data_IF_810619547106
#
_entry.id   IF_810619547106
#
_cell.length_a   1.000
_cell.length_b   1.000
_cell.length_c   1.000
_cell.angle_alpha   90.00
_cell.angle_beta   90.00
_cell.angle_gamma   90.00
#
_symmetry.space_group_name_H-M   'P 1'
#
loop_
_entity.id
_entity.type
_entity.pdbx_description
1 polymer ?
#
# COMPACT_ATOMS: atom_id res chain seq x y z
N UNK A 1 9.05 21.64 36.33
CA UNK A 1 10.13 21.53 35.29
C UNK A 1 9.39 22.22 34.16
N UNK A 2 9.80 23.60 34.22
CA UNK A 2 9.35 24.96 33.30
C UNK A 2 9.66 24.79 31.63
N UNK A 3 11.25 24.03 31.21
CA UNK A 3 11.66 23.94 30.44
C UNK A 3 11.73 23.03 29.46
N UNK A 4 10.94 21.65 30.21
CA UNK A 4 10.87 20.65 29.39
C UNK A 4 10.12 20.55 28.09
N UNK A 5 10.57 19.63 27.40
CA UNK A 5 9.91 19.62 25.93
C UNK A 5 9.57 18.53 25.39
N UNK A 6 10.11 17.21 26.23
CA UNK A 6 10.19 16.10 25.45
C UNK A 6 10.46 15.21 26.93
N UNK A 7 8.78 14.87 26.92
CA UNK A 7 8.81 13.53 27.70
C UNK A 7 8.97 12.42 27.05
N UNK A 8 9.54 11.08 27.75
CA UNK A 8 9.74 10.18 27.35
C UNK A 8 9.20 9.14 28.37
N UNK A 9 8.38 8.18 28.73
CA UNK A 9 8.43 7.41 29.82
C UNK A 9 8.03 6.12 29.23
N UNK A 10 9.07 5.17 29.71
CA UNK A 10 8.80 3.62 29.67
C UNK A 10 9.14 2.73 30.74
N UNK A 11 8.43 1.41 30.49
CA UNK A 11 8.61 0.03 31.88
C UNK A 11 9.67 -0.22 31.15
N UNK A 12 10.18 -0.85 32.15
CA UNK A 12 11.41 -2.66 32.51
C UNK A 12 10.41 -3.32 33.02
N UNK A 13 10.28 -4.26 32.09
CA UNK A 13 8.66 -4.93 32.22
C UNK A 13 9.55 -6.36 33.22
N UNK A 14 10.29 -6.60 33.09
CA UNK A 14 11.41 -7.55 33.46
C UNK A 14 11.81 -7.35 35.39
N UNK A 15 11.89 -5.78 35.41
CA UNK A 15 12.80 -5.71 36.50
C UNK A 15 11.48 -5.33 37.56
N UNK A 16 10.59 -5.44 37.17
CA UNK A 16 9.38 -4.83 38.16
C UNK A 16 8.26 -6.09 37.92
N UNK A 17 7.92 -7.26 39.49
CA UNK A 17 6.96 -8.13 39.45
C UNK A 17 5.82 -7.95 39.31
N UNK A 18 5.39 -6.15 39.79
CA UNK A 18 3.99 -5.96 39.89
C UNK A 18 3.75 -5.04 38.22
N UNK A 19 4.14 -5.24 37.67
CA UNK A 19 4.06 -4.39 36.58
C UNK A 19 2.49 -4.82 35.60
N UNK A 20 1.82 -5.98 36.22
CA UNK A 20 0.78 -5.75 35.94
C UNK A 20 -0.78 -4.94 36.59
N UNK A 21 -0.16 -4.58 37.61
CA UNK A 21 -0.99 -4.03 38.77
C UNK A 21 -1.34 -2.45 38.37
N UNK A 22 0.07 -1.67 38.01
CA UNK A 22 -0.41 -0.34 37.33
C UNK A 22 -0.60 -0.47 36.06
N UNK A 23 -0.20 -1.52 35.19
CA UNK A 23 -1.26 -1.20 33.95
C UNK A 23 -1.90 -1.17 33.94
N UNK A 24 -3.21 -2.19 34.67
CA UNK A 24 -4.45 -2.42 34.66
C UNK A 24 -5.45 -1.16 35.40
N UNK A 25 -4.84 -0.42 36.19
CA UNK A 25 -5.08 0.87 36.91
C UNK A 25 -3.88 1.92 37.30
N UNK A 26 -3.52 2.53 36.72
CA UNK A 26 -2.48 3.57 36.54
C UNK A 26 -2.93 4.94 37.63
N UNK A 27 -2.60 5.00 38.77
CA UNK A 27 -3.02 5.92 39.97
C UNK A 27 -1.91 6.81 39.21
N UNK A 28 -1.71 7.68 37.91
CA UNK A 28 -1.35 8.71 38.36
C UNK A 28 -1.56 10.15 38.45
N UNK A 29 -1.29 10.68 39.32
CA UNK A 29 -1.42 12.10 39.57
C UNK A 29 -1.64 13.15 37.64
N UNK A 30 -3.01 13.53 37.57
CA UNK A 30 -2.68 14.33 36.15
C UNK A 30 -1.81 15.56 36.32
N UNK A 31 -1.02 15.26 34.90
CA UNK A 31 -0.06 16.43 34.82
C UNK A 31 -0.19 18.00 34.93
N UNK A 32 0.21 19.13 36.07
CA UNK A 32 -0.76 20.16 36.04
C UNK A 32 0.18 20.74 34.94
N UNK A 33 -0.76 21.64 33.81
CA UNK A 33 0.25 22.26 32.95
C UNK A 33 0.74 23.40 33.34
N UNK A 34 1.15 24.08 34.60
CA UNK A 34 1.39 24.98 35.28
C UNK A 34 3.49 24.06 35.45
N UNK A 35 3.21 22.48 35.69
CA UNK A 35 4.31 22.08 35.67
C UNK A 35 5.10 22.26 34.18
N UNK A 36 4.85 21.99 33.59
CA UNK A 36 5.11 21.50 31.91
C UNK A 36 4.41 22.69 31.34
N UNK A 37 4.70 23.98 31.12
CA UNK A 37 4.25 24.69 29.97
C UNK A 37 4.38 24.69 28.92
N UNK A 38 5.89 23.72 28.76
CA UNK A 38 6.61 23.93 26.69
C UNK A 38 6.74 22.33 26.42
N UNK A 39 5.87 21.41 27.07
CA UNK A 39 5.94 20.09 26.95
C UNK A 39 4.85 20.15 25.10
N UNK A 40 5.76 19.71 24.27
CA UNK A 40 5.34 19.25 23.12
C UNK A 40 5.32 17.95 22.31
N UNK A 41 6.45 17.30 22.93
CA UNK A 41 6.26 15.78 22.81
C UNK A 41 6.11 15.05 23.44
N UNK A 42 5.62 13.84 23.87
CA UNK A 42 5.05 13.05 24.53
C UNK A 42 5.43 11.34 23.44
N UNK A 43 6.27 10.50 24.43
CA UNK A 43 6.02 9.48 24.21
C UNK A 43 6.02 8.27 25.78
N UNK A 44 4.95 7.76 25.60
CA UNK A 44 4.53 6.97 26.71
C UNK A 44 3.82 5.86 26.44
N UNK A 45 3.30 4.93 27.40
CA UNK A 45 2.39 3.61 27.90
C UNK A 45 0.91 4.38 27.52
N UNK A 46 0.44 3.47 26.79
CA UNK A 46 -1.04 4.09 26.37
C UNK A 46 -1.90 4.29 27.54
N UNK A 47 -1.91 3.63 28.45
CA UNK A 47 -2.33 3.42 29.93
C UNK A 47 -2.45 5.09 30.59
N UNK A 48 -1.12 5.62 30.38
CA UNK A 48 -1.02 7.20 31.13
C UNK A 48 -1.71 8.42 30.23
N UNK A 49 -2.19 8.30 28.78
CA UNK A 49 -2.45 8.97 28.50
C UNK A 49 -3.58 10.05 29.09
N UNK A 50 -4.63 9.54 29.79
CA UNK A 50 -5.52 10.31 30.68
C UNK A 50 -4.78 11.68 31.38
N UNK A 51 -3.95 10.64 31.92
CA UNK A 51 -2.88 11.74 32.71
C UNK A 51 -1.78 12.70 32.54
N UNK A 52 -1.33 12.37 31.60
CA UNK A 52 -0.57 13.42 30.83
C UNK A 52 -0.78 14.15 29.60
N UNK A 53 -1.85 14.26 29.16
CA UNK A 53 -2.93 15.05 28.13
C UNK A 53 -2.76 16.66 29.06
N UNK A 54 -1.47 17.27 28.31
CA UNK A 54 -1.49 19.36 28.44
C UNK A 54 -1.49 19.50 26.79
N UNK A 55 -2.50 20.97 27.22
CA UNK A 55 -2.74 21.79 25.90
C UNK A 55 -1.70 21.70 25.10
N UNK A 56 -0.36 22.00 25.42
CA UNK A 56 0.81 22.15 24.87
C UNK A 56 1.32 20.80 23.58
N UNK A 57 1.09 19.95 24.06
CA UNK A 57 1.40 19.40 23.15
C UNK A 57 0.70 18.89 21.76
N UNK A 58 2.04 18.43 20.76
CA UNK A 58 1.88 18.53 19.56
C UNK A 58 2.25 17.30 18.60
N UNK A 59 3.03 16.70 19.44
CA UNK A 59 3.65 15.06 19.04
C UNK A 59 3.36 14.00 20.25
N UNK A 60 1.98 13.17 20.12
CA UNK A 60 2.00 12.29 20.97
C UNK A 60 2.52 10.79 20.43
N UNK A 61 3.35 9.68 20.80
CA UNK A 61 3.45 8.21 20.36
C UNK A 61 2.69 7.68 21.81
N UNK A 62 2.04 6.54 21.56
CA UNK A 62 1.10 5.91 22.75
C UNK A 62 1.68 4.43 22.01
N UNK A 63 2.65 3.58 22.84
CA UNK A 63 2.92 2.60 22.90
C UNK A 63 2.07 0.79 23.96
N UNK A 64 2.14 0.06 23.31
CA UNK A 64 1.84 -1.18 24.15
C UNK A 64 2.61 -2.19 24.15
N UNK A 65 3.52 -1.80 25.79
CA UNK A 65 4.37 -2.21 26.08
C UNK A 65 5.31 -3.59 26.26
N UNK A 66 3.68 -4.25 26.50
CA UNK A 66 3.21 -5.46 26.73
C UNK A 66 3.63 -6.26 25.73
N UNK A 67 3.20 -5.88 24.78
CA UNK A 67 3.13 -6.51 23.04
C UNK A 67 1.56 -6.46 22.52
N UNK A 68 1.26 -6.75 21.10
CA UNK A 68 -0.09 -7.06 20.60
C UNK A 68 -0.99 -7.70 21.28
N UNK A 69 -0.55 -8.79 22.05
CA UNK A 69 -1.42 -9.96 22.43
C UNK A 69 -1.99 -9.62 23.97
N UNK A 70 -1.27 -8.78 24.72
CA UNK A 70 -1.39 -8.52 25.96
C UNK A 70 -2.62 -6.86 25.77
N UNK A 71 -3.74 -7.18 27.12
CA UNK A 71 -4.89 -6.41 26.94
C UNK A 71 -4.32 -5.21 28.14
N UNK A 72 -3.57 -5.62 28.67
CA UNK A 72 -2.61 -4.64 30.16
C UNK A 72 -2.04 -3.27 29.75
N UNK A 73 -1.37 -3.66 28.24
CA UNK A 73 -1.17 -1.94 28.06
C UNK A 73 -1.88 -1.27 27.15
N UNK A 74 -2.97 -1.53 27.28
CA UNK A 74 -4.21 -0.96 25.97
C UNK A 74 -4.78 -0.36 26.50
N UNK A 75 -5.00 1.09 25.93
CA UNK A 75 -6.32 2.28 26.31
C UNK A 75 -7.28 1.89 26.92
N UNK A 76 -7.43 2.34 28.32
CA UNK A 76 -8.80 1.66 28.76
C UNK A 76 -10.10 1.81 28.13
N UNK A 77 -10.26 3.22 27.90
CA UNK A 77 -11.73 3.20 26.57
C UNK A 77 -11.72 4.29 25.56
N UNK A 78 -12.51 4.18 24.63
CA UNK A 78 -12.25 5.06 23.48
C UNK A 78 -12.35 6.48 24.40
N UNK A 79 -13.80 6.36 24.93
CA UNK A 79 -14.12 7.99 25.80
C UNK A 79 -13.29 8.24 26.54
N UNK A 80 -12.41 7.49 26.81
CA UNK A 80 -11.12 8.28 27.97
C UNK A 80 -10.32 8.98 26.99
N UNK A 81 -9.87 8.18 25.64
CA UNK A 81 -9.14 8.50 24.62
C UNK A 81 -9.33 10.01 24.15
N UNK A 82 -10.65 9.69 23.60
CA UNK A 82 -10.84 10.95 22.43
C UNK A 82 -10.92 12.37 23.94
N UNK A 83 -11.16 12.10 25.00
CA UNK A 83 -11.55 13.33 26.04
C UNK A 83 -9.73 13.97 26.28
N UNK A 84 -9.29 12.76 26.12
CA UNK A 84 -7.42 13.00 26.10
C UNK A 84 -7.06 14.00 24.94
N UNK A 85 -7.41 13.35 23.97
CA UNK A 85 -6.82 14.37 22.92
C UNK A 85 -7.46 15.55 22.32
N UNK A 86 -9.21 15.60 22.96
CA UNK A 86 -9.35 16.84 22.81
C UNK A 86 -8.62 18.27 23.78
N UNK A 87 -8.19 17.71 24.95
CA UNK A 87 -7.53 18.89 25.80
C UNK A 87 -6.25 19.43 24.93
N UNK A 88 -5.90 18.72 23.97
CA UNK A 88 -4.39 19.32 23.15
C UNK A 88 -4.74 19.15 21.35
N UNK A 89 -5.96 19.10 20.86
CA UNK A 89 -6.68 18.88 19.28
C UNK A 89 -5.75 19.91 18.99
N UNK A 90 -6.03 21.15 19.03
CA UNK A 90 -5.79 22.44 18.37
C UNK A 90 -4.55 22.34 17.81
N UNK A 91 -3.49 21.67 18.63
CA UNK A 91 -1.99 21.95 18.56
C UNK A 91 -1.38 20.52 17.84
N UNK A 92 -1.88 19.48 18.17
CA UNK A 92 -1.98 18.20 17.94
C UNK A 92 -1.71 18.04 16.78
N UNK A 93 -0.25 17.59 16.24
CA UNK A 93 0.48 17.59 14.83
C UNK A 93 0.83 16.21 14.52
N UNK A 94 0.98 15.60 15.39
CA UNK A 94 1.43 13.93 15.06
C UNK A 94 0.94 12.87 15.98
N UNK A 95 0.19 12.12 15.53
CA UNK A 95 -0.47 11.18 16.18
C UNK A 95 -0.03 9.69 16.28
N UNK A 96 0.55 8.89 16.92
CA UNK A 96 1.37 7.61 16.46
C UNK A 96 0.37 7.17 17.78
N UNK A 97 0.13 5.57 17.75
CA UNK A 97 -0.86 4.70 18.19
C UNK A 97 0.07 3.25 17.75
N UNK A 98 0.60 2.55 18.74
CA UNK A 98 1.49 1.42 18.48
C UNK A 98 0.89 0.34 19.73
N UNK A 99 0.07 -0.56 19.02
CA UNK A 99 -1.00 -1.93 19.83
C UNK A 99 -1.73 -1.15 20.63
N UNK A 100 -2.11 -0.05 20.72
CA UNK A 100 -2.66 0.54 21.89
C UNK A 100 -4.32 0.91 22.22
N UNK A 101 -4.85 0.31 21.23
CA UNK A 101 -6.67 0.38 20.75
C UNK A 101 -7.49 -0.22 21.87
N UNK A 102 -8.37 0.39 22.36
CA UNK A 102 -8.90 -0.02 23.38
C UNK A 102 -9.06 -1.52 24.00
N UNK A 103 -9.59 -1.52 25.02
CA UNK A 103 -9.52 -3.28 25.55
C UNK A 103 -11.17 -3.52 24.84
N UNK A 104 -12.19 -2.41 25.51
CA UNK A 104 -13.92 -3.07 25.20
C UNK A 104 -13.91 -2.98 23.42
N UNK A 105 -14.36 -3.53 22.74
CA UNK A 105 -14.75 -3.43 21.74
C UNK A 105 -16.40 -2.40 21.92
N UNK A 106 -17.19 -2.23 22.60
CA UNK A 106 -18.28 -1.06 23.09
C UNK A 106 -17.73 -0.12 23.00
N UNK A 107 -18.42 0.67 21.47
CA UNK A 107 -18.15 2.06 21.78
C UNK A 107 -19.37 2.54 21.47
N UNK A 108 -19.88 3.35 22.98
CA UNK A 108 -20.85 3.87 22.97
C UNK A 108 -20.57 5.28 22.06
N UNK A 109 -21.86 5.73 21.56
CA UNK A 109 -21.82 6.68 20.78
C UNK A 109 -20.97 7.67 20.90
N UNK A 110 -19.79 7.81 20.60
CA UNK A 110 -18.97 9.09 20.88
C UNK A 110 -18.41 9.72 19.83
N UNK A 111 -19.19 11.39 20.10
CA UNK A 111 -19.01 12.01 19.13
C UNK A 111 -18.08 11.79 18.84
N UNK A 112 -17.10 12.51 17.37
CA UNK A 112 -16.14 12.73 16.69
C UNK A 112 -15.43 13.71 17.25
N UNK A 113 -13.63 13.44 16.99
CA UNK A 113 -13.10 14.55 17.72
C UNK A 113 -12.46 14.91 16.46
N UNK A 114 -12.09 16.12 16.93
CA UNK A 114 -11.85 16.97 15.29
C UNK A 114 -10.46 17.62 15.52
N UNK A 115 -9.18 17.19 15.28
CA UNK A 115 -7.86 17.56 15.29
C UNK A 115 -7.19 18.31 14.14
N UNK A 116 -7.77 19.50 13.94
CA UNK A 116 -7.26 20.56 13.12
C UNK A 116 -5.50 20.58 12.60
N UNK A 117 -4.95 20.60 13.43
CA UNK A 117 -3.44 20.48 13.44
C UNK A 117 -3.11 19.41 12.92
N UNK A 118 -3.98 18.35 12.81
CA UNK A 118 -3.08 16.87 12.72
C UNK A 118 -2.60 16.96 11.27
N UNK A 119 -1.24 16.24 10.72
CA UNK A 119 -0.38 16.39 9.82
C UNK A 119 -0.41 14.92 9.51
N UNK A 120 0.75 14.25 10.53
CA UNK A 120 0.74 12.98 10.19
C UNK A 120 -0.20 11.62 11.33
N UNK A 121 -0.99 10.90 11.15
CA UNK A 121 -1.56 10.14 11.56
C UNK A 121 -0.63 8.53 11.59
N UNK A 122 -0.27 7.86 12.62
CA UNK A 122 0.00 6.33 12.42
C UNK A 122 -0.41 5.27 13.39
N UNK A 123 -1.48 4.34 12.85
CA UNK A 123 -1.48 3.37 13.69
C UNK A 123 -0.97 1.66 13.55
N UNK A 124 -0.69 1.03 14.30
CA UNK A 124 -0.74 -0.27 14.06
C UNK A 124 -0.84 -0.72 15.02
N UNK A 125 -2.23 -1.99 14.83
CA UNK A 125 -2.86 -3.11 15.37
C UNK A 125 -3.96 -3.50 14.54
N UNK A 126 -5.07 -4.11 15.33
CA UNK A 126 -6.12 -5.16 14.29
C UNK A 126 -6.70 -4.05 14.00
N UNK A 127 -7.27 -4.59 12.40
CA UNK A 127 -8.32 -4.00 11.74
C UNK A 127 -9.36 -3.20 12.52
N UNK A 128 -9.96 -4.21 13.11
CA UNK A 128 -11.15 -3.31 13.99
C UNK A 128 -10.76 -2.37 14.81
N UNK A 129 -9.32 -1.90 15.51
CA UNK A 129 -9.39 -0.97 16.21
C UNK A 129 -8.91 0.07 15.67
N UNK A 130 -8.16 -0.11 13.98
CA UNK A 130 -8.07 0.45 13.59
C UNK A 130 -9.14 1.63 12.44
N UNK A 131 -9.65 0.54 12.23
CA UNK A 131 -11.38 1.48 11.95
C UNK A 131 -12.13 1.89 12.97
N UNK A 132 -12.52 1.48 14.20
CA UNK A 132 -13.14 2.28 14.98
C UNK A 132 -11.99 3.90 15.22
N UNK A 133 -10.74 3.34 15.72
CA UNK A 133 -10.03 4.84 15.82
C UNK A 133 -10.51 5.62 14.51
N UNK A 134 -10.04 5.67 13.67
CA UNK A 134 -10.78 6.51 12.03
C UNK A 134 -12.15 6.99 12.14
N UNK A 135 -13.23 6.09 12.59
CA UNK A 135 -14.28 6.68 12.43
C UNK A 135 -14.80 7.74 12.97
N UNK A 136 -14.10 7.49 14.11
CA UNK A 136 -14.31 8.60 14.95
C UNK A 136 -13.08 9.84 15.23
N UNK A 137 -11.89 10.57 14.22
CA UNK A 137 -11.24 10.95 14.07
C UNK A 137 -11.79 11.89 12.68
N UNK A 138 -11.80 13.61 12.98
CA UNK A 138 -11.89 14.62 12.18
C UNK A 138 -10.54 15.33 11.92
N UNK A 139 -9.64 15.29 10.95
CA UNK A 139 -8.32 15.92 10.33
C UNK A 139 -8.56 16.50 9.14
N UNK A 140 -7.69 17.44 8.80
CA UNK A 140 -7.73 18.04 7.59
C UNK A 140 -7.33 16.70 6.28
N UNK A 141 -7.79 17.44 5.09
CA UNK A 141 -7.50 16.68 3.86
C UNK A 141 -5.76 16.48 4.10
N UNK A 142 -5.03 17.12 4.25
CA UNK A 142 -3.84 16.88 4.10
C UNK A 142 -2.80 15.95 4.93
N UNK A 143 -3.59 15.27 5.62
CA UNK A 143 -3.43 14.38 6.91
C UNK A 143 -2.76 13.17 5.98
N UNK A 144 -1.57 13.19 6.47
CA UNK A 144 -0.62 11.61 6.29
C UNK A 144 -1.61 10.65 7.17
N UNK A 145 -1.93 9.97 6.52
CA UNK A 145 -2.71 8.36 7.31
C UNK A 145 -1.98 6.85 6.88
N UNK A 146 -1.14 6.60 8.14
CA UNK A 146 -0.14 5.23 8.11
C UNK A 146 -0.87 4.04 8.83
N UNK A 147 -1.91 2.92 8.33
CA UNK A 147 -1.78 2.01 9.10
C UNK A 147 -1.42 0.97 8.51
N UNK A 148 -1.28 0.48 9.70
CA UNK A 148 -0.62 -1.44 9.85
C UNK A 148 -1.68 -2.38 10.46
N UNK A 149 -2.08 -3.20 9.70
CA UNK A 149 -2.81 -3.95 9.94
C UNK A 149 -2.27 -5.32 10.07
N UNK A 150 -2.17 -5.56 11.86
CA UNK A 150 -1.38 -7.15 12.36
C UNK A 150 -1.98 -8.23 12.40
N UNK A 151 -3.18 -8.03 11.72
CA UNK A 151 -4.57 -9.37 12.34
C UNK A 151 -4.79 -10.06 10.56
N UNK A 152 -4.39 -9.30 9.79
CA UNK A 152 -4.19 -9.53 8.44
C UNK A 152 -6.29 -9.30 7.81
N UNK A 153 -6.51 -8.20 8.70
CA UNK A 153 -8.02 -8.28 8.54
C UNK A 153 -8.48 -7.52 7.40
N UNK A 154 -9.53 -7.41 6.60
CA UNK A 154 -10.18 -6.88 5.55
C UNK A 154 -9.29 -4.96 5.58
N UNK A 155 -8.96 -4.65 4.39
CA UNK A 155 -9.03 -3.08 3.95
C UNK A 155 -9.90 -2.80 4.36
N UNK A 156 -10.75 -2.60 3.73
CA UNK A 156 -12.16 -1.59 3.80
C UNK A 156 -12.79 -1.53 5.67
N UNK A 157 -12.52 -2.73 6.45
CA UNK A 157 -12.71 -2.74 7.94
C UNK A 157 -11.51 -1.65 8.45
N UNK A 158 -10.17 -1.69 8.22
CA UNK A 158 -9.29 -0.81 8.56
C UNK A 158 -9.24 0.53 8.38
N UNK A 159 -10.01 0.77 6.78
CA UNK A 159 -10.10 2.09 6.36
C UNK A 159 -11.48 2.27 6.19
N UNK A 160 -12.54 2.55 7.02
CA UNK A 160 -13.83 2.82 7.05
C UNK A 160 -14.43 4.05 5.61
N UNK A 161 -15.05 3.37 5.24
CA UNK A 161 -15.86 3.99 4.14
C UNK A 161 -16.54 4.60 4.65
N UNK A 162 -17.33 4.79 5.89
CA UNK A 162 -17.87 5.78 6.79
C UNK A 162 -17.63 6.79 7.13
N UNK A 163 -16.23 6.75 7.33
CA UNK A 163 -15.56 8.06 7.63
C UNK A 163 -15.75 8.84 6.70
N UNK A 164 -16.30 10.25 7.12
CA UNK A 164 -15.81 11.48 5.74
C UNK A 164 -14.86 11.73 5.76
N UNK A 165 -13.56 11.78 6.54
CA UNK A 165 -12.00 12.02 6.90
C UNK A 165 -11.53 11.47 5.23
N UNK A 166 -11.60 10.23 5.92
CA UNK A 166 -11.31 8.51 5.17
C UNK A 166 -11.83 8.95 3.84
N UNK A 167 -13.39 9.10 3.04
CA UNK A 167 -13.74 9.25 2.11
C UNK A 167 -13.09 10.38 1.27
N UNK A 168 -12.79 11.36 1.61
CA UNK A 168 -12.48 12.45 1.18
C UNK A 168 -10.83 12.54 0.61
N UNK A 169 -9.77 12.07 1.39
CA UNK A 169 -8.76 11.20 1.11
C UNK A 169 -8.81 10.26 0.28
N UNK A 170 -9.66 9.45 0.12
CA UNK A 170 -9.81 8.12 -1.35
C UNK A 170 -10.40 9.54 -2.52
N UNK A 171 -11.32 10.34 -2.08
CA UNK A 171 -11.79 11.20 -3.64
C UNK A 171 -10.59 11.66 -4.09
N UNK A 172 -9.05 12.21 -3.30
CA UNK A 172 -8.45 13.09 -3.80
C UNK A 172 -7.19 12.18 -3.94
N UNK A 173 -7.27 10.94 -4.24
CA UNK A 173 -6.47 9.67 -4.40
C UNK A 173 -6.38 9.79 -6.36
N UNK A 174 -5.58 9.80 -6.97
CA UNK A 174 -5.39 9.52 -8.37
C UNK A 174 -4.18 8.62 -8.67
N UNK A 175 -2.98 8.48 -7.46
CA UNK A 175 -2.24 7.48 -7.83
C UNK A 175 -2.08 6.07 -6.97
N UNK A 176 -2.09 5.48 -7.49
CA UNK A 176 -2.20 4.02 -6.37
C UNK A 176 -1.37 3.40 -6.61
N UNK A 177 -0.52 2.76 -5.17
CA UNK A 177 0.71 2.18 -5.53
C UNK A 177 0.84 0.38 -4.37
N UNK A 178 1.00 -0.47 -4.85
CA UNK A 178 0.51 -1.85 -4.27
C UNK A 178 2.02 -2.24 -4.44
N UNK A 179 2.44 -2.81 -2.76
CA UNK A 179 4.19 -3.29 -2.57
C UNK A 179 3.84 -4.44 -1.74
N UNK A 180 4.61 -5.44 -2.45
CA UNK A 180 4.59 -7.05 -1.69
C UNK A 180 6.16 -6.45 -1.43
N UNK A 181 6.21 -7.22 -0.19
CA UNK A 181 7.85 -7.49 0.37
C UNK A 181 7.75 -8.87 1.23
N UNK A 182 9.02 -9.50 1.56
CA UNK A 182 8.91 -10.94 1.93
C UNK A 182 8.08 -10.92 3.61
N UNK A 183 7.73 -9.50 4.14
CA UNK A 183 7.01 -9.82 5.59
C UNK A 183 5.48 -8.96 5.51
N UNK A 184 5.38 -8.07 4.52
CA UNK A 184 4.12 -7.54 4.21
C UNK A 184 3.57 -6.85 2.64
N UNK A 185 2.60 -6.83 2.93
CA UNK A 185 1.96 -5.93 1.45
C UNK A 185 1.69 -4.48 1.63
N UNK A 186 1.91 -3.50 1.14
CA UNK A 186 1.23 -2.55 1.32
C UNK A 186 0.45 -1.61 -0.03
N UNK A 187 -0.61 -0.94 0.45
CA UNK A 187 -0.78 0.09 -0.47
C UNK A 187 -0.84 1.96 -0.48
N UNK A 188 -0.53 2.43 -1.27
CA UNK A 188 -0.04 3.67 -0.91
C UNK A 188 -0.98 4.57 -1.86
N UNK A 189 -1.47 5.75 -1.26
CA UNK A 189 -2.70 6.53 -2.37
C UNK A 189 -2.11 7.89 -2.36
N UNK A 190 -1.43 7.99 -3.69
CA UNK A 190 -1.34 9.38 -3.68
C UNK A 190 -1.93 10.65 -4.09
N UNK A 191 -1.42 11.86 -3.76
CA UNK A 191 -2.78 12.87 -4.36
C UNK A 191 -1.93 13.27 -6.19
N UNK A 192 -3.16 13.93 -6.60
CA UNK A 192 -2.59 14.71 -8.17
C UNK A 192 -1.63 16.01 -7.74
N UNK A 193 -0.85 15.90 -7.81
CA UNK A 193 0.34 16.54 -7.99
C UNK A 193 1.19 17.15 -8.82
N UNK A 194 1.59 18.07 -9.65
CA UNK A 194 2.43 17.89 -10.74
C UNK A 194 4.08 18.03 -10.51
N UNK A 195 4.15 18.22 -9.14
CA UNK A 195 6.19 17.65 -8.82
C UNK A 195 6.20 16.62 -7.66
N UNK A 196 5.75 17.17 -6.86
CA UNK A 196 6.13 15.86 -5.57
C UNK A 196 4.78 15.18 -5.31
N UNK A 197 4.64 13.95 -5.12
CA UNK A 197 3.59 12.69 -5.29
C UNK A 197 3.66 12.52 -3.13
N UNK A 198 2.77 13.49 -3.16
CA UNK A 198 2.33 13.34 -1.55
C UNK A 198 1.54 12.67 -1.31
N UNK A 199 1.76 11.52 -0.60
CA UNK A 199 1.29 10.04 0.36
C UNK A 199 0.15 10.90 1.25
N UNK A 200 -1.27 10.56 0.72
CA UNK A 200 -2.38 10.24 1.59
C UNK A 200 -2.52 9.53 2.62
N UNK A 201 -2.57 8.55 2.26
CA UNK A 201 -2.77 7.08 2.63
C UNK A 201 -1.66 5.91 2.35
N UNK A 202 -1.41 5.43 3.57
CA UNK A 202 -0.10 4.39 3.62
C UNK A 202 -1.01 2.93 4.59
N UNK A 203 -1.64 1.38 3.79
CA UNK A 203 -2.13 0.84 4.88
C UNK A 203 -1.08 -0.39 4.16
N UNK A 204 -0.14 -0.88 5.40
CA UNK A 204 0.40 -2.25 5.38
C UNK A 204 -0.74 -3.73 5.96
N UNK A 205 -0.50 -4.56 5.39
CA UNK A 205 -0.90 -6.07 5.42
C UNK A 205 0.03 -6.42 6.26
N UNK A 206 0.36 -7.01 7.23
CA UNK A 206 1.66 -7.50 7.86
C UNK A 206 1.58 -8.78 7.89
N UNK A 207 2.18 -9.82 8.28
CA UNK A 207 1.84 -11.25 8.54
C UNK A 207 1.96 -12.59 7.40
N UNK A 208 1.99 -13.65 8.29
CA UNK A 208 2.22 -14.85 7.98
C UNK A 208 0.79 -14.79 7.16
N UNK A 209 -0.28 -14.52 7.42
CA UNK A 209 -1.42 -14.94 6.54
C UNK A 209 -1.74 -13.38 5.57
N UNK A 210 -0.94 -12.82 5.42
CA UNK A 210 -1.29 -11.61 4.57
C UNK A 210 -1.86 -12.41 3.19
N UNK A 211 -2.46 -11.81 2.87
CA UNK A 211 -3.43 -11.72 0.94
C UNK A 211 -4.28 -10.71 1.05
N UNK A 212 -4.13 -9.88 -0.25
CA UNK A 212 -5.24 -9.09 -0.56
C UNK A 212 -6.45 -9.42 -1.01
N UNK A 213 -7.77 -9.27 -0.64
CA UNK A 213 -8.74 -9.86 -1.35
C UNK A 213 -9.48 -8.96 -2.16
N UNK A 214 -10.20 -9.49 -3.33
CA UNK A 214 -10.30 -8.34 -4.59
C UNK A 214 -11.90 -7.92 -3.92
N UNK A 215 -12.29 -8.19 -3.47
CA UNK A 215 -13.56 -7.26 -2.96
C UNK A 215 -12.92 -6.04 -1.95
N UNK A 216 -11.98 -6.23 -1.59
CA UNK A 216 -11.14 -5.13 -0.85
C UNK A 216 -11.18 -3.75 -1.25
N UNK A 217 -10.46 -3.85 -2.85
CA UNK A 217 -9.58 -3.20 -3.38
C UNK A 217 -10.94 -2.57 -4.01
N UNK A 218 -12.00 -3.53 -4.86
CA UNK A 218 -13.16 -2.61 -5.18
C UNK A 218 -14.71 -1.95 -4.42
N UNK A 219 -14.27 -2.16 -2.88
CA UNK A 219 -15.05 -1.51 -2.09
C UNK A 219 -14.60 -0.48 -2.08
N UNK A 220 -13.20 -0.13 -1.86
CA UNK A 220 -12.54 1.14 -1.54
C UNK A 220 -12.17 1.85 -2.82
N UNK A 221 -11.72 1.50 -4.19
CA UNK A 221 -11.27 2.38 -4.70
C UNK A 221 -12.48 2.79 -6.12
N UNK A 222 -13.61 2.25 -6.50
CA UNK A 222 -14.30 1.66 -7.86
C UNK A 222 -14.80 2.93 -8.02
N UNK A 223 -15.52 3.29 -6.32
CA UNK A 223 -16.48 4.21 -6.35
C UNK A 223 -15.82 5.20 -5.32
N UNK A 224 -14.87 5.24 -5.12
CA UNK A 224 -14.13 6.31 -3.69
C UNK A 224 -13.01 6.86 -4.08
N UNK A 225 -12.35 6.49 -5.69
CA UNK A 225 -11.41 7.16 -5.75
C UNK A 225 -11.59 7.48 -7.58
N UNK A 226 -11.21 8.46 -7.97
CA UNK A 226 -10.26 8.59 -9.56
C UNK A 226 -9.14 7.82 -9.72
N UNK A 227 -8.48 6.47 -9.79
CA UNK A 227 -6.74 6.42 -10.13
C UNK A 227 -6.89 6.41 -11.23
N UNK A 228 -5.74 7.13 -11.92
CA UNK A 228 -5.53 7.22 -12.82
C UNK A 228 -3.82 6.63 -13.56
N UNK A 229 -3.46 6.30 -12.50
CA UNK A 229 -1.82 5.49 -12.54
C UNK A 229 -1.74 4.70 -11.46
N UNK A 230 -1.66 3.25 -11.58
CA UNK A 230 -1.83 2.25 -11.00
C UNK A 230 0.05 1.66 -10.81
N UNK A 231 0.62 1.46 -9.58
CA UNK A 231 2.23 0.82 -9.55
C UNK A 231 1.91 -0.44 -9.06
N UNK A 232 2.09 -1.53 -9.62
CA UNK A 232 2.09 -2.62 -8.36
C UNK A 232 3.84 -3.85 -8.72
N UNK A 233 4.47 -3.78 -7.41
CA UNK A 233 5.93 -4.17 -7.40
C UNK A 233 5.59 -5.09 -6.68
N UNK A 234 6.44 -6.65 -6.38
CA UNK A 234 6.76 -7.35 -5.90
C UNK A 234 5.57 -7.75 -4.76
N UNK A 235 4.59 -8.56 -5.75
CA UNK A 235 3.65 -9.44 -5.19
C UNK A 235 4.15 -10.75 -5.51
N UNK A 236 4.03 -12.13 -4.01
CA UNK A 236 4.03 -12.84 -4.11
C UNK A 236 3.02 -13.49 -4.32
N UNK A 237 2.54 -14.64 -5.14
CA UNK A 237 1.68 -15.78 -5.38
C UNK A 237 0.24 -14.84 -4.94
N UNK A 238 0.38 -15.08 -3.35
CA UNK A 238 -1.05 -15.10 -2.78
C UNK A 238 -1.89 -13.78 -2.50
N UNK A 239 -0.84 -12.71 -2.72
CA UNK A 239 -1.29 -11.04 -3.01
C UNK A 239 -1.54 -10.76 -4.24
N UNK A 240 -1.01 -11.24 -5.62
CA UNK A 240 -0.82 -11.15 -6.57
C UNK A 240 -2.83 -11.68 -7.01
N UNK A 241 -3.10 -12.55 -6.52
CA UNK A 241 -4.20 -13.18 -7.09
C UNK A 241 -5.43 -12.24 -6.06
N UNK A 242 -5.44 -11.39 -5.16
CA UNK A 242 -5.90 -10.56 -4.56
C UNK A 242 -6.08 -9.15 -5.27
N UNK A 243 -5.42 -8.86 -5.98
CA UNK A 243 -4.87 -7.43 -7.03
C UNK A 243 -6.19 -7.75 -8.62
N UNK A 244 -7.40 -7.19 -8.15
CA UNK A 244 -8.52 -6.82 -9.27
C UNK A 244 -8.29 -5.65 -9.77
N UNK A 245 -7.74 -5.60 -11.19
CA UNK A 245 -8.15 -4.20 -11.91
C UNK A 245 -9.31 -3.56 -11.86
N UNK A 246 -10.59 -4.21 -11.60
CA UNK A 246 -11.53 -3.83 -11.99
C UNK A 246 -11.86 -3.07 -10.37
N UNK A 247 -11.66 -2.66 -9.63
CA UNK A 247 -11.31 -1.99 -8.73
C UNK A 247 -10.89 -0.34 -9.54
N UNK A 248 -10.80 -0.04 -10.73
CA UNK A 248 -9.75 1.02 -11.49
C UNK A 248 -10.22 1.39 -12.34
N UNK A 249 -11.08 1.49 -12.85
CA UNK A 249 -12.38 1.50 -14.11
C UNK A 249 -11.51 2.75 -14.66
N UNK A 250 -11.02 3.82 -14.45
CA UNK A 250 -10.14 5.16 -14.85
C UNK A 250 -8.54 5.09 -15.24
N UNK A 251 -8.65 3.68 -15.20
CA UNK A 251 -6.85 3.49 -14.95
C UNK A 251 -6.14 4.12 -16.26
N UNK A 252 -5.54 4.74 -16.27
CA UNK A 252 -4.59 5.30 -17.67
C UNK A 252 -3.65 4.83 -17.60
N UNK A 253 -2.81 4.36 -17.24
CA UNK A 253 -1.42 4.22 -16.64
C UNK A 253 -0.90 3.05 -15.95
N UNK A 254 -0.77 2.13 -16.03
CA UNK A 254 -0.53 0.65 -15.12
C UNK A 254 1.33 0.15 -15.26
N UNK A 255 2.01 0.39 -14.23
CA UNK A 255 3.35 0.13 -14.43
C UNK A 255 3.36 -1.07 -13.56
N UNK A 256 3.52 -2.78 -13.49
CA UNK A 256 3.78 -3.76 -13.51
C UNK A 256 5.13 -4.44 -13.07
N UNK A 257 5.69 -4.44 -11.99
CA UNK A 257 7.28 -4.95 -11.89
C UNK A 257 7.03 -6.57 -10.61
N UNK A 258 7.82 -7.28 -10.72
CA UNK A 258 7.91 -8.38 -10.34
C UNK A 258 7.89 -9.97 -11.03
N UNK A 259 7.85 -10.91 -10.02
CA UNK A 259 7.36 -12.51 -10.56
C UNK A 259 6.31 -12.50 -10.76
N UNK A 260 4.89 -11.78 -10.44
CA UNK A 260 3.64 -12.11 -10.70
C UNK A 260 3.44 -10.93 -11.68
N UNK A 261 3.93 -10.41 -12.22
CA UNK A 261 3.81 -9.40 -13.40
C UNK A 261 2.89 -9.97 -14.35
N UNK A 262 3.56 -11.40 -15.00
CA UNK A 262 2.83 -12.00 -16.05
C UNK A 262 1.23 -11.94 -15.56
N UNK A 263 0.58 -12.67 -14.43
CA UNK A 263 -0.46 -12.59 -13.83
C UNK A 263 -1.38 -11.79 -13.77
N UNK A 264 -0.56 -10.39 -13.04
CA UNK A 264 -1.22 -9.19 -13.46
C UNK A 264 -1.82 -8.84 -14.82
N UNK A 265 -1.10 -9.04 -15.83
CA UNK A 265 -1.42 -8.85 -17.06
C UNK A 265 -2.51 -9.77 -17.75
N UNK A 266 -2.33 -10.92 -17.34
CA UNK A 266 -3.63 -11.40 -17.95
C UNK A 266 -5.05 -11.24 -17.23
N UNK A 267 -5.18 -10.43 -15.98
CA UNK A 267 -6.22 -9.81 -15.55
C UNK A 267 -6.56 -8.63 -16.40
N UNK A 268 -6.23 -8.03 -16.79
CA UNK A 268 -6.38 -7.41 -18.29
C UNK A 268 -7.40 -7.79 -18.98
N UNK A 269 -6.71 -9.21 -19.53
CA UNK A 269 -7.32 -9.82 -21.04
C UNK A 269 -8.66 -11.03 -20.26
N UNK A 270 -9.21 -10.29 -19.12
CA UNK A 270 -10.60 -11.46 -18.23
C UNK A 270 -11.79 -10.50 -18.65
N UNK A 271 -12.82 -11.07 -19.29
CA UNK A 271 -13.98 -10.73 -19.66
C UNK A 271 -14.85 -10.56 -17.91
N UNK A 272 -14.97 -9.19 -17.61
CA UNK A 272 -16.36 -9.07 -16.51
C UNK A 272 -17.26 -9.90 -16.85
N UNK A 273 -17.30 -11.11 -15.64
CA UNK A 273 -18.68 -11.71 -15.62
C UNK A 273 -19.79 -11.34 -14.70
N UNK A 274 -19.82 -9.92 -14.76
CA UNK A 274 -21.06 -9.65 -13.32
C UNK A 274 -22.19 -8.96 -13.97
N UNK A 275 -22.28 -8.73 -15.40
CA UNK A 275 -23.35 -8.81 -15.98
C UNK A 275 -24.43 -9.50 -15.78
N UNK A 276 -24.97 -10.54 -15.58
CA UNK A 276 -25.37 -11.64 -15.19
C UNK A 276 -26.07 -12.58 -14.58
N UNK A 277 -26.18 -11.90 -13.13
CA UNK A 277 -27.16 -12.62 -11.86
C UNK A 277 -28.08 -11.32 -11.69
N UNK A 278 -28.81 -11.07 -12.09
CA UNK A 278 -29.74 -10.56 -12.00
C UNK A 278 -31.30 -9.54 -13.00
N UNK A 279 -31.68 -10.13 -13.02
CA UNK A 279 -33.52 -10.54 -13.62
C UNK A 279 -33.71 -10.54 -14.98
N UNK A 280 -34.52 -11.85 -15.36
CA UNK A 280 -35.20 -12.34 -16.18
C UNK A 280 -36.08 -10.98 -16.84
N UNK A 281 -35.77 -10.52 -18.10
CA UNK A 281 -36.89 -11.07 -19.17
C UNK A 281 -36.45 -10.25 -20.50
N UNK A 282 -37.24 -11.11 -21.56
CA UNK A 282 -36.71 -11.02 -22.52
C UNK A 282 -37.03 -9.84 -23.85
N UNK A 283 -35.63 -9.36 -24.05
CA UNK A 283 -35.57 -8.48 -25.31
C UNK A 283 -34.31 -9.01 -26.35
N UNK A 284 -34.38 -9.28 -27.28
CA UNK A 284 -33.79 -9.63 -28.90
C UNK A 284 -32.87 -8.15 -28.84
N UNK A 285 -31.69 -7.68 -29.35
CA UNK A 285 -31.04 -6.75 -29.55
C UNK A 285 -30.58 -5.92 -29.17
N UNK A 286 -29.34 -6.02 -28.04
CA UNK A 286 -28.14 -4.80 -28.53
C UNK A 286 -26.91 -5.89 -27.75
N UNK A 287 -25.76 -5.83 -28.24
CA UNK A 287 -24.62 -6.30 -28.01
C UNK A 287 -24.39 -6.15 -26.81
N UNK A 288 -23.94 -7.39 -25.96
CA UNK A 288 -23.46 -7.77 -24.54
C UNK A 288 -22.31 -6.89 -24.68
N UNK A 289 -21.86 -5.37 -24.71
CA UNK A 289 -20.40 -5.05 -25.07
C UNK A 289 -19.76 -5.53 -23.47
N UNK A 290 -19.23 -6.74 -23.37
CA UNK A 290 -18.54 -7.38 -22.44
C UNK A 290 -17.72 -6.43 -21.66
N UNK A 291 -17.62 -6.14 -20.40
CA UNK A 291 -17.49 -4.53 -19.78
C UNK A 291 -16.00 -4.63 -19.57
N UNK A 292 -15.28 -4.05 -20.58
CA UNK A 292 -13.57 -3.80 -20.38
C UNK A 292 -12.90 -3.70 -19.26
N UNK A 293 -12.23 -3.99 -18.58
CA UNK A 293 -11.48 -4.07 -17.48
C UNK A 293 -10.43 -2.68 -17.95
N UNK A 294 -10.95 -1.60 -17.04
CA UNK A 294 -9.34 -0.37 -17.10
C UNK A 294 -9.43 0.16 -18.93
N UNK A 295 -10.70 0.51 -19.83
CA UNK A 295 -10.77 0.91 -20.78
C UNK A 295 -9.88 1.84 -21.25
N UNK A 296 -9.84 2.67 -20.78
CA UNK A 296 -9.01 4.31 -20.87
C UNK A 296 -7.40 3.45 -20.91
N UNK A 297 -7.17 2.68 -20.77
CA UNK A 297 -5.58 2.07 -20.43
C UNK A 297 -4.51 2.45 -21.81
N UNK A 298 -3.87 3.51 -21.53
CA UNK A 298 -2.76 4.37 -22.77
C UNK A 298 -1.93 3.66 -22.65
N UNK A 299 -1.25 3.77 -21.24
CA UNK A 299 0.55 3.61 -20.92
C UNK A 299 0.64 2.10 -19.71
N UNK A 300 1.46 0.97 -20.46
CA UNK A 300 1.25 0.19 -19.63
C UNK A 300 2.95 0.05 -19.57
N UNK A 301 3.81 0.09 -18.74
CA UNK A 301 4.80 -0.13 -18.21
C UNK A 301 5.30 -1.85 -17.47
N UNK A 302 6.27 -2.76 -17.92
CA UNK A 302 6.51 -4.57 -17.68
C UNK A 302 7.47 -4.34 -17.40
N UNK A 303 7.87 -4.82 -15.68
CA UNK A 303 9.26 -5.12 -15.30
C UNK A 303 9.38 -6.49 -15.08
N UNK A 304 9.66 -7.65 -15.52
CA UNK A 304 9.61 -9.25 -15.75
C UNK A 304 10.72 -9.95 -14.37
N UNK A 305 10.41 -9.72 -13.55
CA UNK A 305 11.57 -10.37 -12.46
C UNK A 305 11.65 -11.56 -13.06
N UNK A 306 13.12 -12.09 -12.54
CA UNK A 306 13.68 -13.89 -12.79
C UNK A 306 15.07 -13.69 -11.62
N UNK A 307 14.46 -15.16 -11.05
CA UNK A 307 15.75 -15.54 -10.12
C UNK A 307 16.82 -15.36 -10.05
N UNK A 308 17.66 -14.38 -9.45
CA UNK A 308 18.69 -14.65 -9.29
C UNK A 308 19.29 -16.21 -8.86
N UNK A 309 19.85 -16.69 -10.00
CA UNK A 309 20.14 -18.36 -9.80
C UNK A 309 21.08 -19.27 -10.04
N UNK A 310 22.00 -19.85 -9.60
CA UNK A 310 23.36 -20.62 -10.03
C UNK A 310 22.72 -21.95 -11.05
N UNK A 311 21.12 -22.39 -11.12
CA UNK A 311 20.64 -23.21 -11.75
C UNK A 311 20.96 -22.82 -13.07
N UNK A 312 21.98 -24.31 -13.36
CA UNK A 312 22.15 -24.03 -15.56
C UNK A 312 20.50 -24.41 -16.13
N UNK A 313 20.69 -23.17 -16.20
CA UNK A 313 18.93 -22.83 -17.86
C UNK A 313 18.43 -21.49 -17.28
N UNK A 314 18.89 -20.81 -15.92
CA UNK A 314 18.41 -19.43 -15.57
C UNK A 314 18.69 -18.40 -16.65
N UNK A 315 17.74 -17.33 -16.67
CA UNK A 315 18.20 -16.01 -17.74
C UNK A 315 19.62 -15.52 -17.09
N UNK A 316 19.29 -15.85 -15.71
CA UNK A 316 20.42 -15.00 -14.82
C UNK A 316 21.97 -15.94 -15.12
N UNK A 317 22.45 -16.75 -15.14
CA UNK A 317 23.13 -17.75 -15.61
C UNK A 317 23.38 -17.58 -17.48
N UNK A 318 22.41 -17.79 -18.35
CA UNK A 318 22.22 -17.33 -19.69
C UNK A 318 22.94 -15.89 -19.79
N UNK A 319 22.43 -15.21 -18.89
CA UNK A 319 23.49 -12.96 -19.57
C UNK A 319 24.47 -13.35 -18.87
N UNK A 320 24.81 -14.26 -17.78
CA UNK A 320 26.39 -14.21 -17.69
C UNK A 320 27.44 -15.04 -18.04
N UNK A 321 26.57 -15.66 -18.69
CA UNK A 321 27.66 -16.66 -19.79
C UNK A 321 27.68 -16.71 -21.20
N UNK A 322 26.68 -15.09 -21.49
CA UNK A 322 26.78 -14.86 -23.04
C UNK A 322 26.07 -15.83 -23.87
N UNK A 323 24.96 -16.50 -23.03
CA UNK A 323 24.09 -18.01 -23.99
C UNK A 323 22.92 -16.90 -24.44
N UNK A 324 23.13 -16.64 -25.46
CA UNK A 324 21.90 -15.57 -25.72
C UNK A 324 20.41 -15.83 -26.27
N UNK A 325 20.82 -17.74 -26.54
CA UNK A 325 19.40 -18.33 -27.27
C UNK A 325 18.80 -18.36 -26.08
N UNK A 326 19.24 -18.63 -24.87
CA UNK A 326 18.15 -18.51 -23.72
C UNK A 326 17.23 -17.39 -22.94
N UNK A 327 18.47 -16.27 -23.82
CA UNK A 327 17.30 -14.92 -23.56
C UNK A 327 16.46 -14.57 -24.41
N UNK A 328 17.31 -14.95 -25.79
CA UNK A 328 16.01 -14.61 -26.79
C UNK A 328 14.63 -15.27 -26.68
N UNK A 329 14.77 -17.10 -26.16
CA UNK A 329 13.95 -17.42 -25.99
C UNK A 329 12.83 -16.77 -24.87
N UNK A 330 13.24 -16.51 -23.63
CA UNK A 330 12.78 -15.72 -22.56
C UNK A 330 12.22 -15.07 -23.16
N UNK A 331 12.32 -14.08 -23.79
CA UNK A 331 12.28 -12.85 -24.44
C UNK A 331 11.13 -12.96 -25.38
N UNK A 332 11.03 -14.08 -26.44
CA UNK A 332 9.82 -14.75 -26.94
C UNK A 332 8.66 -14.86 -26.62
N UNK A 333 8.85 -15.57 -25.08
CA UNK A 333 7.79 -16.14 -24.48
C UNK A 333 7.32 -15.40 -23.91
N UNK A 334 7.68 -14.07 -23.36
CA UNK A 334 7.16 -12.74 -22.35
C UNK A 334 6.70 -12.11 -23.39
N UNK A 335 7.11 -11.65 -24.92
CA UNK A 335 6.74 -10.64 -25.72
C UNK A 335 5.04 -12.02 -26.26
N UNK A 336 5.36 -13.10 -26.54
CA UNK A 336 3.79 -14.01 -27.03
C UNK A 336 3.00 -13.54 -25.75
N UNK A 337 3.22 -13.59 -24.49
CA UNK A 337 2.28 -13.62 -23.71
C UNK A 337 1.71 -12.41 -23.61
N UNK A 338 1.99 -11.40 -23.94
CA UNK A 338 1.80 -9.47 -23.90
C UNK A 338 1.01 -9.70 -24.96
N UNK A 339 1.37 -10.40 -26.26
CA UNK A 339 0.28 -10.42 -27.88
C UNK A 339 -0.35 -10.90 -27.68
N UNK A 340 -1.15 -11.96 -26.62
CA UNK A 340 -2.29 -12.82 -26.10
C UNK A 340 -2.93 -12.10 -25.64
N UNK A 341 -2.46 -11.21 -24.22
CA UNK A 341 -2.94 -10.45 -23.56
C UNK A 341 -3.66 -9.17 -24.37
N UNK A 342 -3.16 -8.44 -25.40
CA UNK A 342 -3.53 -7.16 -26.04
C UNK A 342 -4.26 -7.52 -27.20
N UNK A 343 -4.18 -8.58 -27.80
CA UNK A 343 -4.84 -9.22 -28.53
C UNK A 343 -6.26 -9.49 -28.55
N UNK A 344 -6.11 -10.19 -27.26
CA UNK A 344 -7.77 -10.57 -26.50
C UNK A 344 -8.87 -9.08 -25.90
N UNK A 345 -7.38 -8.26 -25.49
CA UNK A 345 -8.12 -6.59 -25.30
C UNK A 345 -8.93 -5.96 -26.47
N UNK A 346 -8.03 -6.27 -27.73
CA UNK A 346 -8.40 -5.83 -29.00
C UNK A 346 -9.79 -6.16 -29.44
N UNK A 347 -9.60 -7.80 -29.31
CA UNK A 347 -11.12 -8.06 -29.87
C UNK A 347 -12.18 -7.82 -28.67
N UNK A 348 -11.90 -7.49 -27.16
CA UNK A 348 -12.85 -6.77 -26.34
C UNK A 348 -13.62 -5.62 -26.67
N UNK A 349 -12.68 -4.89 -27.79
CA UNK A 349 -13.42 -3.38 -28.14
C UNK A 349 -12.38 -2.38 -27.27
N UNK A 350 -11.28 -3.00 -26.35
CA UNK A 350 -10.18 -1.69 -26.46
C UNK A 350 -9.79 -0.80 -26.82
N UNK A 351 -9.54 0.27 -26.30
CA UNK A 351 -8.65 1.17 -27.17
C UNK A 351 -7.28 0.71 -26.88
N UNK A 352 -6.48 0.47 -28.37
CA UNK A 352 -5.08 0.47 -27.67
C UNK A 352 -4.59 1.20 -27.15
N UNK A 353 -3.07 0.54 -26.72
CA UNK A 353 -2.24 1.02 -26.01
C UNK A 353 -1.45 1.87 -26.60
N UNK A 354 -1.30 3.47 -25.89
CA UNK A 354 -0.52 4.28 -27.04
C UNK A 354 0.93 3.93 -26.49
N UNK A 355 1.38 3.97 -25.69
CA UNK A 355 2.56 3.41 -24.88
C UNK A 355 2.67 1.85 -24.47
N UNK A 356 3.87 0.83 -25.12
CA UNK A 356 4.46 -0.19 -23.87
C UNK A 356 6.09 0.07 -23.82
N UNK A 357 6.13 -0.04 -22.50
CA UNK A 357 7.23 -0.69 -22.20
C UNK A 357 7.73 -1.96 -21.37
N UNK A 358 8.46 -2.46 -21.74
CA UNK A 358 8.88 -4.08 -21.63
C UNK A 358 10.06 -4.42 -20.68
N UNK A 359 10.75 -4.24 -19.83
CA UNK A 359 11.67 -5.14 -18.85
C UNK A 359 12.06 -6.08 -18.02
N UNK A 360 13.11 -6.55 -18.22
CA UNK A 360 13.24 -7.74 -17.18
C UNK A 360 14.46 -7.44 -16.19
N UNK A 361 14.11 -7.65 -15.07
CA UNK A 361 15.35 -7.18 -13.84
C UNK A 361 15.57 -8.60 -12.86
N UNK A 362 16.69 -9.27 -12.85
CA UNK A 362 17.62 -9.88 -11.94
C UNK A 362 16.80 -9.71 -10.55
N UNK A 363 16.48 -10.97 -9.58
CA UNK A 363 15.88 -10.94 -8.37
C UNK A 363 16.94 -11.29 -7.53
N UNK A 364 17.49 -9.93 -6.33
CA UNK A 364 18.45 -10.43 -5.91
C UNK A 364 19.59 -9.48 -5.25
N UNK A 365 18.87 -8.57 -4.60
CA UNK A 365 19.05 -8.14 -3.14
C UNK A 365 18.42 -7.38 -2.09
N UNK A 366 18.28 -7.68 -1.05
CA UNK A 366 17.11 -7.16 -0.26
C UNK A 366 17.53 -5.72 -0.04
N UNK A 367 16.83 -4.53 -1.19
CA UNK A 367 17.17 -3.15 -0.68
C UNK A 367 15.97 -2.87 0.30
N UNK A 368 16.59 -2.94 1.43
CA UNK A 368 16.23 -2.54 2.50
C UNK A 368 14.85 -1.09 1.99
N UNK A 369 14.03 -1.06 2.98
CA UNK A 369 12.97 0.00 2.66
C UNK A 369 13.20 1.58 2.52
N UNK A 370 14.09 1.73 1.96
CA UNK A 370 14.45 3.19 1.68
C UNK A 370 15.06 3.47 0.36
N UNK A 371 15.97 2.88 0.20
CA UNK A 371 16.88 3.08 -0.76
C UNK A 371 16.42 3.23 -2.54
N UNK A 372 15.94 4.09 -2.88
CA UNK A 372 16.20 4.27 -4.05
C UNK A 372 17.53 4.05 -5.06
N UNK A 373 16.87 3.23 -6.37
CA UNK A 373 18.00 2.63 -7.16
C UNK A 373 19.29 2.43 -6.57
N UNK A 374 19.40 1.17 -6.26
CA UNK A 374 21.22 0.38 -6.40
C UNK A 374 20.51 0.67 -8.43
N UNK A 375 21.13 1.23 -8.97
CA UNK A 375 21.64 0.92 -9.99
C UNK A 375 21.83 -0.50 -10.78
N UNK A 376 21.83 -0.93 -11.43
CA UNK A 376 21.82 -2.58 -11.95
C UNK A 376 23.03 -2.24 -12.55
N UNK A 377 24.45 -3.15 -12.56
CA UNK A 377 25.38 -3.47 -12.36
C UNK A 377 25.76 -3.53 -13.57
N UNK A 378 24.78 -3.78 -14.52
CA UNK A 378 24.87 -3.73 -16.21
C UNK A 378 23.51 -4.01 -16.36
N UNK A 379 23.66 -3.39 -17.79
CA UNK A 379 22.43 -3.67 -18.56
C UNK A 379 22.58 -3.94 -19.98
N UNK A 380 22.17 -5.00 -20.79
CA UNK A 380 21.65 -5.82 -21.49
C UNK A 380 21.05 -4.93 -22.36
N UNK A 381 21.30 -3.95 -22.88
CA UNK A 381 20.15 -2.86 -23.53
C UNK A 381 21.03 -1.85 -24.12
N UNK A 382 20.52 -1.91 -25.26
CA UNK A 382 20.88 -0.52 -26.50
C UNK A 382 22.01 0.33 -26.49
N UNK A 383 22.72 0.53 -25.45
CA UNK A 383 24.25 1.58 -25.11
C UNK A 383 25.21 0.80 -25.47
N UNK A 384 25.19 -0.70 -25.87
CA UNK A 384 26.73 -1.14 -26.23
C UNK A 384 26.10 -2.21 -27.49
N UNK A 385 26.63 -2.05 -28.98
CA UNK A 385 26.56 -2.36 -29.93
C UNK A 385 26.29 -4.00 -29.82
N UNK A 386 25.36 -4.42 -30.24
CA UNK A 386 24.85 -5.73 -30.91
C UNK A 386 23.37 -6.38 -30.87
N UNK A 387 22.77 -6.24 -30.22
CA UNK A 387 21.47 -6.73 -30.05
C UNK A 387 20.49 -6.17 -31.29
N UNK A 388 20.77 -6.41 -32.33
CA UNK A 388 20.14 -6.72 -33.23
C UNK A 388 18.51 -7.34 -33.65
N UNK A 389 18.51 -8.38 -33.15
CA UNK A 389 17.41 -9.49 -32.83
C UNK A 389 16.21 -9.39 -31.74
N UNK A 390 16.10 -8.28 -30.85
CA UNK A 390 15.13 -8.18 -30.47
C UNK A 390 14.00 -7.58 -30.90
N UNK A 391 14.24 -6.64 -32.76
CA UNK A 391 13.65 -5.60 -33.02
C UNK A 391 12.55 -7.04 -33.97
N UNK A 392 12.60 -8.73 -33.98
CA UNK A 392 11.73 -9.08 -34.84
C UNK A 392 11.07 -9.66 -33.48
N UNK A 393 11.64 -9.80 -32.61
CA UNK A 393 10.61 -10.40 -31.53
C UNK A 393 9.27 -9.26 -30.82
N UNK A 394 9.92 -8.51 -30.96
CA UNK A 394 8.63 -7.19 -30.37
C UNK A 394 7.63 -7.05 -31.89
N UNK A 395 8.39 -7.33 -32.90
CA UNK A 395 7.62 -6.59 -34.38
C UNK A 395 5.96 -7.20 -33.79
N UNK A 396 5.71 -7.82 -33.82
CA UNK A 396 4.38 -8.15 -33.34
C UNK A 396 3.77 -7.41 -32.43
N UNK A 397 4.12 -6.94 -30.84
CA UNK A 397 3.71 -6.26 -30.18
C UNK A 397 3.47 -4.83 -31.21
N UNK A 398 3.91 -4.10 -31.83
CA UNK A 398 4.11 -2.89 -32.49
C UNK A 398 2.92 -2.86 -33.46
N UNK A 399 2.30 -4.22 -33.48
CA UNK A 399 0.82 -3.91 -34.56
C UNK A 399 -0.01 -4.12 -33.41
N UNK A 400 -0.38 -3.85 -32.37
CA UNK A 400 -1.35 -3.80 -31.30
C UNK A 400 -0.86 -2.45 -30.22
N UNK A 401 -0.24 -1.46 -31.02
CA UNK A 401 -0.03 -0.65 -29.56
C UNK A 401 0.34 0.43 -30.81
N UNK A 402 -0.62 1.64 -30.49
CA UNK A 402 -0.38 2.77 -31.40
C UNK A 402 0.75 3.81 -31.61
N UNK A 403 1.52 3.55 -30.40
CA UNK A 403 2.64 4.04 -30.78
C UNK A 403 3.78 3.14 -29.98
N UNK A 404 5.06 4.15 -29.11
CA UNK A 404 5.95 3.60 -29.20
C UNK A 404 6.05 2.22 -28.32
N UNK A 405 6.66 1.06 -28.61
CA UNK A 405 7.28 -0.07 -28.05
C UNK A 405 8.64 0.03 -27.25
N UNK A 406 9.15 0.08 -26.48
CA UNK A 406 10.36 0.39 -25.95
C UNK A 406 10.54 -0.90 -25.16
N UNK A 407 11.78 -1.33 -25.32
CA UNK A 407 12.64 -2.29 -24.84
C UNK A 407 13.81 -2.02 -24.02
N UNK A 408 13.33 -1.99 -22.86
CA UNK A 408 14.49 -1.16 -21.81
C UNK A 408 15.83 -2.02 -21.35
N UNK A 409 15.45 -3.47 -21.37
CA UNK A 409 16.66 -4.58 -21.77
C UNK A 409 16.35 -5.56 -20.45
N UNK A 410 17.49 -6.50 -19.95
CA UNK A 410 17.92 -7.67 -19.18
C UNK A 410 18.72 -6.79 -18.20
N UNK A 411 18.42 -6.37 -16.84
CA UNK A 411 18.97 -5.73 -16.10
C UNK A 411 19.18 -6.99 -14.83
N UNK A 412 20.87 -6.88 -14.43
CA UNK A 412 21.43 -8.27 -13.31
C UNK A 412 22.32 -7.59 -12.82
N UNK A 413 22.45 -7.99 -11.78
CA UNK A 413 24.00 -7.94 -11.14
C UNK A 413 25.14 -8.87 -11.01
N UNK A 414 26.18 -8.00 -11.12
CA UNK A 414 27.51 -8.58 -10.83
C UNK A 414 27.88 -9.33 -9.65
N UNK A 415 28.23 -11.02 -9.86
CA UNK A 415 28.51 -11.64 -8.19
C UNK A 415 29.56 -10.74 -7.57
N UNK A 416 29.53 -10.52 -6.53
CA UNK A 416 30.41 -9.93 -5.57
C UNK A 416 31.79 -10.45 -5.81
N UNK A 417 32.86 -10.25 -6.55
CA UNK A 417 34.01 -10.92 -6.51
C UNK A 417 34.61 -11.04 -5.26
#
# INVERSE_FOLDING_TARGET
>A
MPELRTLRITFYLDADPDHRSWASDPQVEPLSVAAVPRLTRLTAPAVLLSGLSVPSLQHITLENLYGRYSPEGRLESYRGFYAALAVCALRLQTLVLLDVGPRVYDVPAVPSTSLPALRHFRMADTTRRCGLVLSHLEFPDTTHIACANVDSGRLCETLPTNSASIDAHLAATDRVAIRGTADATSIHCFARADSDSHELICVGLAGARRGLRPDDLIQLFRDGARVTHLAIAGLDGRDAFGVTLRAFPYLVRLDVSGEMAGYILETLARKDHEASDGDTDGHYGDGRRANIVCAGLETLTVDFHFASGMAKRDVGTALRSGNMSVVEADLRRRCADLVKVLSRRSEMGSANITRLELGCTEQGCPVGSNDRKCPPTLQVGLSGSSWAPWRSIVKPLKKLVDGPVVFTGYHFFLASG
#
